data_IF_066423272587
#
_entry.id   IF_066423272587
#
_cell.length_a   1.000
_cell.length_b   1.000
_cell.length_c   1.000
_cell.angle_alpha   90.00
_cell.angle_beta   90.00
_cell.angle_gamma   90.00
#
_symmetry.space_group_name_H-M   'P 1'
#
loop_
_entity.id
_entity.type
_entity.pdbx_description
1 polymer ?
#
# COMPACT_ATOMS: atom_id res chain seq x y z
N UNK A 1 28.97 -4.16 11.20
CA UNK A 1 27.40 -4.10 10.87
C UNK A 1 26.55 -6.06 11.72
N UNK A 2 25.79 -5.53 12.17
CA UNK A 2 24.93 -6.33 12.96
C UNK A 2 24.36 -6.91 12.34
N UNK A 3 24.79 -8.51 12.12
CA UNK A 3 23.87 -9.16 11.11
C UNK A 3 22.00 -9.44 11.60
N UNK A 4 21.62 -10.11 10.75
CA UNK A 4 20.17 -10.42 11.16
C UNK A 4 20.48 -11.83 11.98
N UNK A 5 19.83 -11.91 13.37
CA UNK A 5 19.64 -13.21 14.31
C UNK A 5 18.62 -14.05 13.73
N UNK A 6 19.35 -15.10 13.86
CA UNK A 6 18.22 -16.84 13.14
C UNK A 6 16.66 -16.42 13.23
N UNK A 7 16.07 -16.26 14.21
CA UNK A 7 14.88 -14.98 14.85
C UNK A 7 14.62 -14.32 13.29
N UNK A 8 15.38 -13.24 13.39
CA UNK A 8 15.03 -12.31 12.40
C UNK A 8 15.04 -12.93 10.62
N UNK A 9 16.09 -14.03 10.96
CA UNK A 9 15.98 -14.62 9.00
C UNK A 9 14.23 -15.42 8.55
N UNK A 10 13.89 -15.79 10.10
CA UNK A 10 12.50 -16.34 9.83
C UNK A 10 11.51 -15.27 9.88
N UNK A 11 11.36 -14.08 9.57
CA UNK A 11 10.87 -13.12 9.01
C UNK A 11 10.90 -12.74 7.65
N UNK A 12 12.08 -13.39 7.07
CA UNK A 12 12.18 -13.16 5.67
C UNK A 12 12.06 -14.94 4.91
N UNK A 13 10.53 -15.09 4.72
CA UNK A 13 10.47 -16.48 4.33
C UNK A 13 10.81 -17.03 2.89
N UNK A 14 11.04 -18.13 2.62
CA UNK A 14 11.12 -18.49 1.25
C UNK A 14 9.93 -18.51 0.76
N UNK A 15 8.96 -18.28 0.83
CA UNK A 15 7.56 -18.48 0.46
C UNK A 15 6.86 -16.88 -0.09
N UNK A 16 7.55 -15.65 0.28
CA UNK A 16 7.81 -14.46 -0.37
C UNK A 16 6.82 -13.51 0.29
N UNK A 17 6.91 -14.45 1.78
CA UNK A 17 6.95 -13.46 2.79
C UNK A 17 7.35 -12.27 3.61
N UNK A 18 7.66 -11.18 3.21
CA UNK A 18 8.26 -10.62 4.86
C UNK A 18 7.62 -9.90 6.16
N UNK A 19 7.79 -10.03 7.39
CA UNK A 19 6.93 -10.09 8.14
C UNK A 19 7.62 -9.55 9.38
N UNK A 20 7.55 -8.17 9.31
CA UNK A 20 8.08 -6.91 10.05
C UNK A 20 7.61 -6.01 11.05
N UNK A 21 5.92 -6.68 10.75
CA UNK A 21 5.10 -6.50 11.76
C UNK A 21 5.79 -5.87 13.54
N UNK A 22 5.16 -4.83 13.97
CA UNK A 22 5.17 -4.73 15.34
C UNK A 22 7.06 -4.59 15.85
N UNK A 23 7.69 -4.47 14.45
CA UNK A 23 9.10 -5.13 14.84
C UNK A 23 10.56 -3.70 14.88
N UNK A 24 9.69 -2.68 14.30
CA UNK A 24 10.40 -1.23 13.55
C UNK A 24 10.06 -0.26 14.64
N UNK A 25 9.91 -0.33 15.67
CA UNK A 25 9.50 0.27 16.87
C UNK A 25 10.66 1.97 17.29
N UNK A 26 12.02 1.90 16.31
CA UNK A 26 12.87 3.19 16.47
C UNK A 26 13.55 3.10 14.89
N UNK A 27 14.29 4.31 14.92
CA UNK A 27 14.75 4.57 13.77
C UNK A 27 16.17 3.56 13.33
N UNK A 28 16.79 3.38 14.02
CA UNK A 28 17.77 2.34 14.38
C UNK A 28 17.14 0.94 13.93
N UNK A 29 16.43 -0.10 14.30
CA UNK A 29 15.55 -1.19 13.77
C UNK A 29 15.05 -1.04 11.83
N UNK A 30 14.39 0.29 11.90
CA UNK A 30 14.37 0.69 10.11
C UNK A 30 15.71 0.75 9.67
N UNK A 31 16.70 1.54 9.98
CA UNK A 31 17.88 1.50 9.26
C UNK A 31 18.73 -0.17 9.50
N UNK A 32 18.62 -0.84 10.45
CA UNK A 32 19.11 -2.56 10.61
C UNK A 32 18.56 -3.06 9.41
N UNK A 33 17.32 -2.80 9.55
CA UNK A 33 16.12 -4.18 8.66
C UNK A 33 16.59 -3.35 7.34
N UNK A 34 16.22 -2.15 6.61
CA UNK A 34 16.74 -1.42 5.66
C UNK A 34 18.10 -2.42 4.66
N UNK A 35 18.91 -2.12 5.15
CA UNK A 35 20.06 -2.32 5.28
C UNK A 35 20.08 -4.12 4.98
N UNK A 36 19.62 -4.98 5.50
CA UNK A 36 19.25 -6.50 5.96
C UNK A 36 18.49 -6.84 4.32
N UNK A 37 17.29 -5.69 4.29
CA UNK A 37 16.54 -5.98 2.79
C UNK A 37 17.33 -6.00 1.73
N UNK A 38 18.20 -4.88 1.45
CA UNK A 38 18.88 -4.66 0.36
C UNK A 38 20.03 -5.99 0.18
N UNK A 39 20.62 -6.83 1.11
CA UNK A 39 21.57 -7.71 1.15
C UNK A 39 20.74 -9.34 0.90
N UNK A 40 19.07 -8.95 1.25
CA UNK A 40 18.52 -10.48 0.77
C UNK A 40 17.87 -10.78 -0.03
N UNK A 41 18.05 -11.62 -1.12
CA UNK A 41 17.59 -12.21 -2.13
C UNK A 41 16.67 -12.56 -2.57
N UNK A 42 15.09 -11.91 -2.70
CA UNK A 42 14.05 -12.95 -2.16
C UNK A 42 13.84 -13.81 -3.55
N UNK A 43 12.89 -14.68 -3.26
CA UNK A 43 12.34 -15.62 -4.09
C UNK A 43 11.84 -14.99 -5.31
N UNK A 44 12.03 -16.01 -5.98
CA UNK A 44 11.04 -15.61 -7.99
C UNK A 44 9.39 -15.27 -7.67
N UNK A 45 9.09 -15.51 -6.40
CA UNK A 45 7.59 -15.32 -6.45
C UNK A 45 7.28 -13.90 -5.52
N UNK A 46 6.14 -13.38 -6.14
CA UNK A 46 5.80 -12.32 -5.88
C UNK A 46 5.21 -12.03 -4.28
N UNK A 47 6.38 -11.00 -3.73
CA UNK A 47 6.51 -10.76 -2.03
C UNK A 47 4.57 -10.24 -1.92
N UNK A 48 4.97 -10.13 -0.15
CA UNK A 48 3.72 -10.19 0.55
C UNK A 48 4.28 -9.24 1.84
N UNK A 49 4.36 -8.22 2.04
CA UNK A 49 5.19 -7.03 3.01
C UNK A 49 4.18 -6.46 3.95
N UNK A 50 4.62 -6.53 5.06
CA UNK A 50 4.01 -6.58 6.61
C UNK A 50 4.66 -5.61 7.37
N UNK A 51 3.81 -4.69 7.42
CA UNK A 51 4.61 -3.49 8.16
C UNK A 51 3.92 -2.66 9.30
N UNK A 52 2.76 -3.43 9.57
CA UNK A 52 1.83 -2.97 10.36
C UNK A 52 2.59 -2.74 11.73
N UNK A 53 2.00 -1.88 12.57
CA UNK A 53 1.78 -1.47 14.13
C UNK A 53 3.39 -1.12 14.29
N UNK A 54 4.13 -0.05 13.22
CA UNK A 54 5.72 0.33 13.76
C UNK A 54 5.63 1.41 13.84
N UNK A 55 4.41 2.22 13.90
CA UNK A 55 5.06 3.95 13.94
C UNK A 55 5.71 4.50 12.93
N UNK A 56 5.31 3.67 11.80
CA UNK A 56 6.70 4.48 10.94
C UNK A 56 5.65 5.71 10.03
N UNK A 57 6.83 6.34 9.83
CA UNK A 57 6.61 7.90 9.04
C UNK A 57 6.37 7.16 7.46
N UNK A 58 5.98 8.17 6.37
CA UNK A 58 6.19 7.46 4.95
C UNK A 58 7.89 7.29 4.77
N UNK A 59 8.48 8.27 5.45
CA UNK A 59 9.92 8.27 4.81
C UNK A 59 10.64 6.66 5.42
N UNK A 60 10.40 6.44 6.46
CA UNK A 60 10.77 5.39 6.99
C UNK A 60 10.33 3.98 6.45
N UNK A 61 8.81 3.79 5.62
CA UNK A 61 8.28 2.68 4.94
C UNK A 61 8.73 2.66 3.30
N UNK A 62 9.20 4.13 2.73
CA UNK A 62 9.92 4.23 1.70
C UNK A 62 11.07 3.64 1.76
N UNK A 63 11.88 3.90 2.39
CA UNK A 63 12.88 3.24 3.11
C UNK A 63 13.58 1.61 2.85
N UNK A 64 12.48 1.44 4.07
CA UNK A 64 12.36 -0.50 3.55
C UNK A 64 11.88 -0.69 2.41
N UNK A 65 10.82 -0.08 1.59
CA UNK A 65 10.10 -0.70 0.37
C UNK A 65 11.25 -0.68 -0.55
N UNK A 66 11.82 0.46 -0.84
CA UNK A 66 12.36 0.59 -1.62
C UNK A 66 14.13 -0.32 -1.43
N UNK A 67 14.08 -0.79 -0.30
CA UNK A 67 15.31 -1.43 -0.03
C UNK A 67 14.61 -3.51 -0.04
N UNK A 68 13.57 -3.60 -0.50
CA UNK A 68 13.18 -4.88 -1.48
C UNK A 68 13.08 -4.80 -2.16
N UNK A 69 14.32 -6.04 -2.86
CA UNK A 69 13.86 -6.90 -4.21
C UNK A 69 13.07 -7.23 -4.63
N UNK A 70 12.72 -7.44 -6.04
CA UNK A 70 11.60 -8.54 -6.69
C UNK A 70 10.37 -7.73 -6.85
N UNK A 71 9.29 -8.62 -7.28
CA UNK A 71 8.25 -7.84 -7.73
C UNK A 71 7.43 -8.24 -6.17
N UNK A 72 6.91 -7.16 -5.96
CA UNK A 72 5.52 -6.93 -4.71
C UNK A 72 4.15 -6.77 -4.80
N UNK A 73 3.49 -7.84 -4.29
CA UNK A 73 2.04 -7.92 -4.83
C UNK A 73 1.33 -7.41 -3.66
N UNK A 74 1.71 -7.16 -2.25
CA UNK A 74 0.68 -6.79 -1.31
C UNK A 74 1.31 -6.00 -0.50
N UNK A 75 1.11 -5.29 0.05
CA UNK A 75 1.79 -4.07 1.13
C UNK A 75 0.56 -3.68 2.47
N UNK A 76 1.17 -3.51 3.00
CA UNK A 76 0.66 -4.17 4.73
C UNK A 76 1.11 -2.64 5.81
N UNK A 77 0.63 -1.67 5.72
CA UNK A 77 1.18 -0.25 6.34
C UNK A 77 0.11 0.14 7.11
N UNK A 78 -0.78 -0.65 7.70
CA UNK A 78 -2.29 -0.19 8.69
C UNK A 78 -1.15 0.26 9.82
N UNK A 79 -1.92 0.80 10.87
CA UNK A 79 -1.51 1.64 12.10
C UNK A 79 0.07 1.84 12.35
N UNK A 80 0.20 2.69 11.50
CA UNK A 80 1.33 3.64 11.57
C UNK A 80 1.11 4.94 11.71
N UNK A 81 2.30 6.22 11.08
CA UNK A 81 1.81 7.74 11.35
C UNK A 81 2.29 8.47 9.89
N UNK A 82 1.98 7.33 8.72
CA UNK A 82 1.81 8.01 7.18
C UNK A 82 1.28 9.15 6.98
N UNK A 83 1.27 10.47 6.98
CA UNK A 83 0.70 11.32 6.22
C UNK A 83 0.47 11.85 4.82
N UNK A 84 1.52 11.16 3.93
CA UNK A 84 0.99 11.62 2.54
C UNK A 84 2.00 10.07 1.97
N UNK A 85 2.02 10.14 0.77
CA UNK A 85 2.78 8.81 0.35
C UNK A 85 3.77 9.08 -1.29
N UNK A 86 4.29 10.47 -1.20
CA UNK A 86 4.99 11.19 -1.72
C UNK A 86 6.53 10.36 -1.93
N UNK A 87 7.09 9.93 -1.04
CA UNK A 87 7.87 9.29 -0.38
C UNK A 87 7.54 7.79 -1.40
N UNK A 88 6.81 7.32 -1.25
CA UNK A 88 5.93 6.06 -1.48
C UNK A 88 5.93 6.01 -3.22
N UNK A 89 6.13 7.33 -3.68
CA UNK A 89 5.33 6.94 -5.10
C UNK A 89 6.10 6.06 -5.93
N UNK A 90 7.30 6.60 -6.03
CA UNK A 90 8.54 5.62 -7.18
C UNK A 90 8.50 4.13 -6.74
N UNK A 91 8.38 3.63 -5.21
CA UNK A 91 7.95 2.27 -5.35
C UNK A 91 6.83 1.69 -5.80
N UNK A 92 5.37 2.60 -6.01
CA UNK A 92 3.80 2.48 -6.27
C UNK A 92 4.14 2.35 -8.10
N UNK A 93 5.41 3.11 -8.38
CA UNK A 93 5.21 2.98 -9.65
C UNK A 93 5.76 2.25 -9.92
N UNK A 94 7.14 1.32 -9.33
CA UNK A 94 8.04 0.66 -9.97
C UNK A 94 7.19 -0.99 -9.85
N UNK A 95 6.31 -1.32 -8.96
CA UNK A 95 5.21 -1.22 -8.86
C UNK A 95 3.63 -2.13 -9.23
N UNK A 96 3.68 -0.75 -10.09
CA UNK A 96 1.78 -0.66 -10.62
C UNK A 96 1.38 -1.92 -10.88
N UNK A 97 2.47 -3.09 -11.84
CA UNK A 97 1.87 -4.18 -12.66
C UNK A 97 1.68 -5.22 -11.80
N UNK A 98 2.58 -4.93 -10.69
CA UNK A 98 2.41 -6.51 -9.98
C UNK A 98 1.68 -6.11 -8.56
N UNK A 99 1.62 -4.92 -7.90
CA UNK A 99 0.77 -4.38 -6.72
C UNK A 99 -0.86 -4.72 -6.72
N UNK A 100 -1.30 -5.28 -6.51
CA UNK A 100 -2.58 -5.90 -5.85
C UNK A 100 -3.45 -5.85 -4.69
N UNK A 101 -2.61 -5.43 -3.75
CA UNK A 101 -3.08 -4.84 -2.10
C UNK A 101 -2.01 -3.88 -1.91
N UNK A 102 -2.91 -2.44 -1.49
CA UNK A 102 -2.12 -1.31 -0.61
C UNK A 102 -3.17 -1.36 0.99
N UNK A 103 -2.51 -1.40 2.23
CA UNK A 103 -2.98 -1.26 2.96
C UNK A 103 -2.77 0.03 4.02
N UNK A 104 -3.62 0.91 4.02
CA UNK A 104 -3.35 2.02 4.70
C UNK A 104 -4.28 2.80 6.04
N UNK A 105 -5.02 1.62 6.42
CA UNK A 105 -5.64 1.86 7.13
C UNK A 105 -5.15 2.46 8.84
N UNK A 106 -5.88 3.18 9.13
CA UNK A 106 -4.90 3.81 10.90
C UNK A 106 -3.44 4.22 10.83
N UNK A 107 -3.76 5.43 9.52
CA UNK A 107 -2.43 6.15 9.27
C UNK A 107 -3.08 7.52 9.68
N UNK A 108 -2.60 8.41 9.07
CA UNK A 108 -2.95 10.12 9.34
C UNK A 108 -3.24 10.72 7.90
N UNK A 109 -3.93 10.02 6.86
CA UNK A 109 -3.47 10.63 5.40
C UNK A 109 -4.64 11.56 5.34
N UNK A 110 -4.54 12.41 4.91
CA UNK A 110 -5.17 13.79 4.60
C UNK A 110 -5.89 13.74 3.09
N UNK A 111 -7.33 14.40 3.22
CA UNK A 111 -7.82 14.31 1.52
C UNK A 111 -6.91 14.50 0.66
N UNK A 112 -5.68 15.18 0.50
CA UNK A 112 -5.01 16.00 -0.76
C UNK A 112 -4.30 14.80 -0.41
N UNK A 113 -3.56 14.15 0.50
CA UNK A 113 -2.17 13.03 -0.01
C UNK A 113 -3.20 11.83 -0.80
N UNK A 114 -4.80 11.69 -0.23
CA UNK A 114 -4.92 10.60 -0.93
C UNK A 114 -5.47 10.84 -2.14
N UNK A 115 -6.03 11.98 -2.42
CA UNK A 115 -6.40 12.46 -3.66
C UNK A 115 -5.11 12.44 -4.63
N UNK A 116 -4.18 12.73 -4.35
CA UNK A 116 -2.47 12.62 -4.97
C UNK A 116 -2.44 11.13 -5.34
N UNK A 117 -2.81 9.73 -4.41
CA UNK A 117 -2.30 8.94 -4.93
C UNK A 117 -3.37 8.26 -5.55
N UNK A 118 -4.41 8.24 -5.65
CA UNK A 118 -5.46 7.02 -6.48
C UNK A 118 -4.69 7.57 -7.94
N UNK A 119 -4.39 8.65 -8.74
CA UNK A 119 -4.02 8.34 -10.01
C UNK A 119 -2.83 7.75 -10.32
N UNK A 120 -1.88 7.60 -9.06
CA UNK A 120 -0.80 6.74 -9.54
C UNK A 120 -1.61 5.01 -9.14
N UNK A 121 -2.35 4.91 -8.62
CA UNK A 121 -2.48 3.24 -8.42
C UNK A 121 -4.14 3.09 -9.79
N UNK A 122 -4.35 3.99 -10.22
CA UNK A 122 -5.65 4.07 -11.16
C UNK A 122 -4.83 4.78 -12.79
N UNK A 123 -4.18 4.37 -13.05
CA UNK A 123 -3.34 5.02 -14.27
C UNK A 123 -3.56 3.68 -15.33
N UNK A 124 -4.01 3.79 -16.33
CA UNK A 124 -3.96 2.97 -17.40
C UNK A 124 -2.51 3.71 -18.21
N UNK A 125 -1.58 3.81 -18.03
CA UNK A 125 -0.45 3.58 -18.49
C UNK A 125 -0.49 3.03 -19.57
N UNK A 126 -0.52 3.17 -21.09
CA UNK A 126 -0.12 2.40 -22.21
C UNK A 126 1.16 1.72 -21.93
N UNK A 127 0.90 0.08 -21.74
CA UNK A 127 1.95 -0.82 -21.88
C UNK A 127 2.88 -0.50 -23.28
N UNK A 128 4.15 -0.18 -23.43
CA UNK A 128 4.83 -0.29 -24.33
C UNK A 128 4.79 -1.54 -25.67
N UNK A 129 4.03 -2.52 -24.80
CA UNK A 129 3.81 -4.05 -25.13
C UNK A 129 2.44 -3.58 -25.75
N UNK A 130 1.61 -2.84 -26.21
CA UNK A 130 0.31 -2.63 -27.04
C UNK A 130 -0.90 -3.47 -26.18
N UNK A 131 -0.34 -4.59 -25.24
CA UNK A 131 -1.38 -4.79 -24.50
C UNK A 131 -2.15 -4.14 -23.64
N UNK A 132 -3.38 -3.74 -22.97
CA UNK A 132 -3.89 -3.07 -22.27
C UNK A 132 -3.74 -4.48 -21.00
N UNK A 133 -2.90 -4.26 -20.27
CA UNK A 133 -3.01 -5.26 -19.15
C UNK A 133 -2.57 -4.29 -17.91
N UNK A 134 -2.70 -3.31 -17.66
CA UNK A 134 -2.64 -2.39 -16.90
C UNK A 134 -3.51 -2.79 -15.77
N UNK A 135 -2.37 -3.67 -14.45
CA UNK A 135 -2.54 -4.16 -13.58
C UNK A 135 -2.80 -3.42 -12.51
N UNK A 136 -3.91 -2.72 -11.82
CA UNK A 136 -4.13 -2.01 -11.21
C UNK A 136 -3.68 -2.68 -8.98
N UNK A 137 -3.49 -1.66 -8.73
CA UNK A 137 -3.86 -2.05 -6.99
C UNK A 137 -5.20 -2.58 -6.96
N UNK A 138 -5.61 -3.46 -6.59
CA UNK A 138 -7.41 -3.56 -6.69
C UNK A 138 -7.83 -3.72 -5.76
N UNK A 139 -7.00 -3.65 -4.21
CA UNK A 139 -7.77 -3.65 -2.84
C UNK A 139 -6.70 -1.92 -1.96
N UNK A 140 -7.56 -1.46 -2.02
CA UNK A 140 -7.34 -0.36 -1.12
C UNK A 140 -7.86 0.09 0.12
N UNK A 141 -7.64 0.15 0.90
CA UNK A 141 -7.68 -0.03 2.43
C UNK A 141 -7.43 1.22 3.06
N UNK A 142 -8.32 2.24 3.42
CA UNK A 142 -8.10 3.80 3.80
C UNK A 142 -8.78 3.82 5.09
N UNK A 143 -10.05 3.27 5.95
CA UNK A 143 -10.37 3.62 6.95
C UNK A 143 -9.84 4.47 8.25
N UNK A 144 -10.10 5.20 8.86
CA UNK A 144 -9.49 5.47 10.17
C UNK A 144 -7.96 6.35 9.45
N UNK A 145 -8.62 7.31 9.01
CA UNK A 145 -7.29 8.33 8.33
C UNK A 145 -8.18 9.43 8.48
N UNK A 146 -7.86 10.93 7.79
CA UNK A 146 -7.97 11.93 8.14
C UNK A 146 -8.79 12.48 6.69
N UNK A 147 -9.76 11.63 6.23
CA UNK A 147 -9.80 12.22 4.92
C UNK A 147 -11.44 12.59 4.90
N UNK A 148 -11.58 13.89 4.37
CA UNK A 148 -13.16 14.37 3.95
C UNK A 148 -13.44 13.22 2.46
N UNK A 149 -14.33 12.37 2.89
CA UNK A 149 -15.17 11.43 1.81
C UNK A 149 -15.75 12.14 0.80
N UNK A 150 -16.80 13.23 1.15
CA UNK A 150 -17.38 14.28 0.05
C UNK A 150 -16.30 15.08 -0.70
N UNK A 151 -15.20 15.55 0.04
CA UNK A 151 -14.09 16.84 -0.64
C UNK A 151 -13.49 15.63 -1.48
N UNK A 152 -13.51 14.65 -1.39
CA UNK A 152 -12.59 13.51 -1.62
C UNK A 152 -12.96 13.29 -3.25
N UNK A 153 -14.26 12.83 -2.95
CA UNK A 153 -15.44 12.40 -4.41
C UNK A 153 -15.42 13.63 -5.40
N UNK A 154 -15.33 15.08 -5.11
CA UNK A 154 -16.29 16.13 -5.82
C UNK A 154 -14.94 16.61 -6.05
N UNK A 155 -13.57 16.06 -5.94
CA UNK A 155 -12.26 17.01 -6.18
C UNK A 155 -11.87 15.89 -7.26
N UNK A 156 -11.85 14.72 -7.21
CA UNK A 156 -11.60 13.57 -8.45
C UNK A 156 -12.16 13.45 -9.98
N UNK A 157 -11.13 13.11 -10.38
CA UNK A 157 -11.53 13.12 -12.10
C UNK A 157 -12.60 11.86 -11.97
N UNK A 158 -13.59 12.00 -12.98
CA UNK A 158 -14.52 11.26 -13.13
C UNK A 158 -14.42 9.87 -13.22
N UNK A 159 -13.25 9.41 -14.27
CA UNK A 159 -12.71 8.17 -14.48
C UNK A 159 -12.05 7.67 -13.43
N UNK A 160 -11.46 8.29 -12.15
CA UNK A 160 -11.00 7.45 -10.95
C UNK A 160 -12.38 7.53 -10.04
N UNK A 161 -13.23 8.66 -9.97
CA UNK A 161 -14.14 8.43 -9.42
C UNK A 161 -15.24 7.18 -9.61
N UNK A 162 -15.63 6.58 -10.81
CA UNK A 162 -15.93 5.63 -11.64
C UNK A 162 -15.68 4.37 -11.05
N UNK A 163 -14.52 4.31 -10.95
CA UNK A 163 -13.57 2.99 -10.63
C UNK A 163 -13.23 2.75 -8.99
N UNK A 164 -14.09 3.96 -8.31
CA UNK A 164 -13.55 4.00 -6.33
C UNK A 164 -14.67 3.11 -6.26
N UNK A 165 -14.93 1.73 -5.43
CA UNK A 165 -16.29 0.82 -5.31
C UNK A 165 -16.05 1.53 -3.79
N UNK A 166 -17.10 1.92 -3.19
CA UNK A 166 -17.51 2.21 -2.31
C UNK A 166 -18.55 0.84 -1.62
N UNK A 167 -17.56 0.14 -0.97
CA UNK A 167 -18.40 -0.65 -0.45
C UNK A 167 -18.63 -0.50 1.19
N UNK A 168 -19.57 -0.73 1.75
CA UNK A 168 -19.96 -0.66 3.00
C UNK A 168 -19.85 -2.51 3.38
N UNK A 169 -20.16 -3.24 2.78
CA UNK A 169 -20.26 -4.67 3.33
C UNK A 169 -18.45 -5.23 2.89
N UNK A 170 -18.10 -5.35 3.42
CA UNK A 170 -16.39 -6.14 3.82
C UNK A 170 -16.11 -7.02 2.44
N UNK A 171 -16.28 -6.25 1.50
CA UNK A 171 -15.24 -7.13 0.29
C UNK A 171 -13.82 -7.55 0.51
N UNK A 172 -13.44 -8.11 0.39
CA UNK A 172 -12.06 -8.77 0.57
C UNK A 172 -11.53 -9.39 -0.81
N UNK A 173 -9.86 -9.25 -0.93
CA UNK A 173 -9.60 -10.30 -2.41
C UNK A 173 -9.80 -11.75 -2.07
N UNK A 174 -10.14 -12.20 -1.23
CA UNK A 174 -10.82 -13.53 -0.96
C UNK A 174 -12.28 -14.16 -1.70
N UNK A 175 -12.89 -13.04 -1.04
CA UNK A 175 -14.47 -13.19 -1.35
C UNK A 175 -15.37 -11.92 -1.62
N UNK A 176 -14.31 -11.37 -2.64
CA UNK A 176 -15.21 -10.11 -3.83
C UNK A 176 -15.82 -10.98 -4.98
N UNK A 177 -17.38 -10.83 -4.96
CA UNK A 177 -18.54 -11.44 -6.00
C UNK A 177 -18.05 -10.74 -7.54
N UNK A 178 -17.24 -9.63 -7.35
CA UNK A 178 -16.28 -8.91 -8.49
C UNK A 178 -15.63 -9.34 -9.57
N UNK A 179 -15.17 -10.38 -8.57
CA UNK A 179 -13.99 -11.53 -9.75
C UNK A 179 -14.75 -12.19 -11.24
N UNK A 180 -15.80 -12.29 -11.01
CA UNK A 180 -16.67 -12.50 -12.24
C UNK A 180 -16.91 -12.04 -13.42
N UNK A 181 -16.79 -10.42 -12.86
CA UNK A 181 -17.31 -9.41 -13.91
C UNK A 181 -16.42 -9.14 -14.82
N UNK A 182 -16.38 -9.09 -15.93
CA UNK A 182 -15.49 -9.20 -17.03
C UNK A 182 -15.09 -7.81 -17.50
N UNK A 183 -15.37 -6.54 -16.65
CA UNK A 183 -16.07 -5.27 -17.53
C UNK A 183 -15.25 -4.18 -15.41
N UNK A 184 -14.49 -3.43 -15.77
CA UNK A 184 -13.41 -2.07 -15.32
C UNK A 184 -12.78 -3.20 -13.91
N UNK A 185 -11.44 -2.89 -13.92
CA UNK A 185 -10.71 -3.11 -12.74
C UNK A 185 -11.02 -2.15 -11.73
N UNK A 186 -11.94 -2.51 -10.83
CA UNK A 186 -12.06 -1.04 -9.88
C UNK A 186 -11.34 -1.38 -8.53
N UNK A 187 -11.01 -0.24 -7.89
CA UNK A 187 -10.05 0.14 -6.74
C UNK A 187 -11.17 -0.36 -5.67
N UNK A 188 -10.98 -1.48 -4.79
CA UNK A 188 -11.72 -1.10 -4.04
C UNK A 188 -11.37 -0.84 -2.83
N UNK A 189 -12.24 0.02 -2.17
CA UNK A 189 -12.32 1.03 -0.69
C UNK A 189 -13.07 1.01 0.67
N UNK A 190 -12.61 -0.08 1.09
CA UNK A 190 -13.28 -0.53 2.16
C UNK A 190 -13.46 0.49 3.19
N UNK A 191 -14.73 0.60 3.55
CA UNK A 191 -14.73 1.32 4.94
C UNK A 191 -14.60 2.83 4.74
N UNK A 192 -14.21 3.43 3.34
CA UNK A 192 -13.96 4.63 2.87
C UNK A 192 -14.64 6.06 3.98
N UNK A 193 -16.18 5.56 4.49
CA UNK A 193 -17.01 6.15 5.31
C UNK A 193 -16.39 6.65 6.91
N UNK A 194 -15.70 5.41 6.80
CA UNK A 194 -14.88 5.37 8.31
C UNK A 194 -13.89 6.43 8.45
N UNK A 195 -13.60 7.29 8.85
CA UNK A 195 -12.71 8.41 8.88
C UNK A 195 -12.72 8.81 10.46
N UNK A 196 -11.39 9.11 10.64
CA UNK A 196 -11.09 10.02 11.99
C UNK A 196 -11.76 11.36 11.49
N UNK A 197 -12.43 11.79 12.88
CA UNK A 197 -12.89 13.51 12.57
C UNK A 197 -11.25 14.34 12.65
N UNK A 198 -11.60 15.57 11.51
CA UNK A 198 -11.15 16.30 11.34
C UNK A 198 -10.48 16.51 12.91
N UNK A 199 -9.14 16.76 12.60
CA UNK A 199 -8.53 17.58 14.36
C UNK A 199 -7.83 18.38 13.74
N UNK A 200 -8.56 19.85 14.97
CA UNK A 200 -7.96 21.60 14.77
C UNK A 200 -6.67 21.38 14.20
N UNK A 201 -5.85 20.64 14.01
CA UNK A 201 -4.49 21.02 13.62
C UNK A 201 -4.11 20.63 12.22
N UNK A 202 -4.64 20.11 11.58
CA UNK A 202 -4.69 20.22 9.93
C UNK A 202 -5.21 21.19 8.92
#
# INVERSE_FOLDING_TARGET
MASLTPADSDRLRPTGLVYLARTLQTKESVRRWSQALRKWRPPQAPLRVHLEHNNLNEHDAAELLQAIGGEVQAVYLHHNDIRCLEPLAAFIDKHAETLQELHLSHNRLSTGATRALLPQLGDNRPSSTGTQIGSMCSWLRLEFNHIDVEELLNRLPPGIQARLQLEDKGCTPERCHCKNRRHVKRIHSKLLALQRPATPED
#
